data_IF_478967078457
#
_entry.id   IF_478967078457
#
_cell.length_a   1.000
_cell.length_b   1.000
_cell.length_c   1.000
_cell.angle_alpha   90.00
_cell.angle_beta   90.00
_cell.angle_gamma   90.00
#
_symmetry.space_group_name_H-M   'P 1'
#
loop_
_entity.id
_entity.type
_entity.pdbx_description
1 polymer ?
#
# COMPACT_ATOMS: atom_id res chain seq x y z
N UNK A 1 9.12 -6.92 -2.26
CA UNK A 1 7.86 -5.60 -2.03
C UNK A 1 7.03 -6.51 -0.74
N UNK A 2 6.89 -5.29 -0.02
CA UNK A 2 6.36 -5.25 1.41
C UNK A 2 4.47 -5.02 1.57
N UNK A 3 4.15 -5.88 2.40
CA UNK A 3 2.86 -6.20 2.35
C UNK A 3 2.11 -6.04 3.65
N UNK A 4 1.44 -5.28 3.31
CA UNK A 4 0.56 -4.94 5.14
C UNK A 4 -0.91 -5.57 4.53
N UNK A 5 -1.69 -5.87 5.72
CA UNK A 5 -2.92 -5.78 5.86
C UNK A 5 -4.06 -5.56 7.13
N UNK A 6 -5.44 -4.80 6.72
CA UNK A 6 -5.83 -4.47 7.39
C UNK A 6 -6.67 -5.49 8.07
N UNK A 7 -7.18 -4.91 9.33
CA UNK A 7 -8.43 -5.77 10.26
C UNK A 7 -9.33 -5.84 9.57
N UNK A 8 -10.38 -7.01 10.23
CA UNK A 8 -11.84 -7.12 9.79
C UNK A 8 -12.32 -6.10 9.94
N UNK A 9 -12.50 -5.49 10.53
CA UNK A 9 -13.42 -3.95 10.49
C UNK A 9 -12.70 -2.87 9.16
N UNK A 10 -11.24 -2.99 8.89
CA UNK A 10 -11.19 -2.13 7.75
C UNK A 10 -10.63 -0.62 8.29
N UNK A 11 -10.02 -0.89 10.45
CA UNK A 11 -9.84 0.34 10.71
C UNK A 11 -8.17 0.76 10.60
N UNK A 12 -7.42 -0.55 10.71
CA UNK A 12 -5.75 -0.51 11.23
C UNK A 12 -5.22 -1.74 10.60
N UNK A 13 -4.07 -0.78 9.74
CA UNK A 13 -2.96 -1.85 8.98
C UNK A 13 -1.89 -2.32 10.22
N UNK A 14 -1.86 -3.72 9.33
CA UNK A 14 -0.82 -4.38 10.01
C UNK A 14 0.53 -5.12 9.54
N UNK A 15 1.74 -4.95 9.73
CA UNK A 15 2.45 -5.66 8.24
C UNK A 15 1.80 -6.76 8.01
N UNK A 16 2.46 -7.46 7.52
CA UNK A 16 1.99 -8.88 6.93
C UNK A 16 3.36 -9.48 6.49
N UNK A 17 3.81 -8.93 5.40
CA UNK A 17 5.26 -10.13 5.00
C UNK A 17 6.37 -9.32 4.05
N UNK A 18 7.09 -9.63 3.79
CA UNK A 18 8.26 -9.12 2.93
C UNK A 18 8.51 -10.20 1.41
N UNK A 19 7.42 -9.69 0.54
CA UNK A 19 7.94 -10.43 -0.42
C UNK A 19 9.55 -10.16 -1.35
N UNK A 20 10.59 -11.29 -1.60
CA UNK A 20 11.51 -11.18 -2.68
C UNK A 20 11.12 -11.03 -4.23
N UNK A 21 11.27 -10.44 -4.70
CA UNK A 21 11.49 -10.00 -6.12
C UNK A 21 10.96 -11.37 -6.82
N UNK A 22 12.30 -12.14 -6.68
CA UNK A 22 12.17 -13.33 -7.49
C UNK A 22 11.56 -14.24 -7.14
N UNK A 23 10.44 -14.20 -6.28
CA UNK A 23 9.71 -15.07 -5.70
C UNK A 23 8.39 -15.15 -6.08
N UNK A 24 8.48 -14.74 -7.41
CA UNK A 24 7.06 -14.10 -7.90
C UNK A 24 5.81 -13.73 -7.05
N UNK A 25 5.87 -12.59 -6.87
CA UNK A 25 5.57 -11.17 -5.88
C UNK A 25 3.89 -11.69 -6.05
N UNK A 26 3.41 -11.81 -7.89
CA UNK A 26 1.78 -11.66 -7.69
C UNK A 26 0.99 -13.07 -7.65
N UNK A 27 1.58 -14.17 -7.91
CA UNK A 27 1.18 -15.63 -7.27
C UNK A 27 1.55 -15.83 -5.72
N UNK A 28 2.18 -15.14 -5.00
CA UNK A 28 2.16 -14.96 -3.93
C UNK A 28 1.12 -14.00 -3.01
N UNK A 29 1.03 -12.86 -3.82
CA UNK A 29 -0.14 -11.99 -3.46
C UNK A 29 -1.78 -13.06 -3.61
N UNK A 30 -1.73 -13.94 -5.00
CA UNK A 30 -2.81 -14.16 -4.98
C UNK A 30 -3.45 -15.22 -4.55
N UNK A 31 -2.29 -15.92 -3.36
CA UNK A 31 -2.77 -17.15 -2.17
C UNK A 31 -2.77 -15.94 -1.33
N UNK A 32 -2.30 -14.89 -0.66
CA UNK A 32 -2.72 -14.36 0.46
C UNK A 32 -4.58 -13.53 -0.08
N UNK A 33 -4.56 -13.42 -0.59
CA UNK A 33 -6.05 -13.26 -1.34
C UNK A 33 -7.08 -14.26 -1.21
N UNK A 34 -6.80 -15.51 -1.41
CA UNK A 34 -7.60 -16.28 -1.51
C UNK A 34 -7.60 -17.12 -0.13
N UNK A 35 -5.94 -16.99 0.90
CA UNK A 35 -5.79 -17.45 2.04
C UNK A 35 -7.16 -16.20 3.30
N UNK A 36 -6.82 -15.46 2.65
CA UNK A 36 -7.47 -14.20 3.85
C UNK A 36 -8.61 -13.79 3.45
N UNK A 37 -9.24 -14.07 2.41
CA UNK A 37 -10.69 -13.33 1.86
C UNK A 37 -10.31 -12.38 1.89
N UNK A 38 -9.42 -11.11 0.84
CA UNK A 38 -9.09 -10.19 0.84
C UNK A 38 -10.35 -9.63 0.11
N UNK A 39 -10.41 -8.02 0.05
CA UNK A 39 -11.96 -7.62 -0.68
C UNK A 39 -11.26 -7.13 -1.56
N UNK A 40 -10.21 -6.46 -1.58
CA UNK A 40 -9.40 -5.13 -2.48
C UNK A 40 -7.93 -5.10 -1.81
N UNK A 41 -7.37 -4.73 -2.78
CA UNK A 41 -5.81 -4.46 -2.69
C UNK A 41 -5.32 -2.77 -2.89
N UNK A 42 -4.57 -2.02 -2.36
CA UNK A 42 -4.46 -0.97 -2.19
C UNK A 42 -2.86 -0.67 -2.83
N UNK A 43 -2.26 -0.22 -3.79
CA UNK A 43 -1.09 -0.22 -4.32
C UNK A 43 -0.07 1.04 -4.25
N UNK A 44 0.70 1.16 -3.60
CA UNK A 44 1.26 3.00 -3.47
C UNK A 44 1.85 3.08 -4.73
N UNK A 45 1.70 4.25 -5.59
CA UNK A 45 2.87 4.78 -6.63
C UNK A 45 3.17 5.95 -6.30
N UNK A 46 4.61 5.75 -6.33
CA UNK A 46 5.89 6.50 -6.03
C UNK A 46 5.43 7.47 -7.18
N UNK A 47 5.28 8.48 -6.84
CA UNK A 47 4.98 10.02 -8.03
C UNK A 47 5.98 11.13 -7.58
N UNK A 48 6.77 11.64 -8.62
CA UNK A 48 7.74 12.55 -8.17
C UNK A 48 7.01 14.03 -7.75
N UNK A 49 7.78 14.88 -6.93
CA UNK A 49 6.99 15.53 -6.49
C UNK A 49 6.23 16.69 -7.29
N UNK A 50 6.76 16.80 -8.87
CA UNK A 50 5.95 17.67 -9.46
C UNK A 50 4.85 16.85 -10.01
N UNK A 51 4.53 15.37 -9.35
CA UNK A 51 3.26 14.86 -10.07
C UNK A 51 3.27 13.83 -11.11
N UNK A 52 4.57 14.45 -11.90
CA UNK A 52 5.33 13.08 -13.18
C UNK A 52 5.27 11.87 -12.66
N UNK A 53 5.15 10.71 -13.41
CA UNK A 53 5.00 9.47 -13.18
C UNK A 53 6.38 9.41 -13.73
N UNK A 54 7.90 8.49 -13.06
CA UNK A 54 9.11 8.16 -13.02
C UNK A 54 8.41 6.41 -13.41
N UNK A 55 9.99 6.29 -13.73
CA UNK A 55 10.27 4.88 -14.17
C UNK A 55 9.64 3.74 -12.51
N UNK A 56 10.00 4.30 -11.63
CA UNK A 56 9.42 3.46 -10.27
C UNK A 56 7.74 3.27 -10.21
N UNK A 57 6.85 4.45 -10.90
CA UNK A 57 5.60 4.44 -10.69
C UNK A 57 5.35 3.43 -12.25
N UNK A 58 5.94 3.37 -13.06
CA UNK A 58 6.00 3.10 -13.92
C UNK A 58 5.72 1.38 -14.18
N UNK A 59 6.91 0.80 -13.34
CA UNK A 59 7.06 -0.48 -12.63
C UNK A 59 5.46 -0.87 -11.60
N UNK A 60 5.28 -0.03 -10.74
CA UNK A 60 4.18 -0.59 -9.98
C UNK A 60 3.16 -0.50 -10.74
N UNK A 61 2.46 0.50 -11.67
CA UNK A 61 1.59 0.31 -12.53
C UNK A 61 1.51 -0.53 -13.82
N UNK A 62 2.46 -1.14 -13.96
CA UNK A 62 2.40 -2.16 -14.70
C UNK A 62 2.40 -4.04 -14.06
N UNK A 63 2.38 -3.56 -12.64
CA UNK A 63 2.61 -4.69 -11.76
C UNK A 63 0.97 -4.38 -11.42
N UNK A 64 0.41 -3.51 -11.00
CA UNK A 64 -0.91 -3.55 -10.95
C UNK A 64 -1.74 -4.40 -12.06
N UNK A 65 -1.48 -3.89 -12.79
CA UNK A 65 -2.17 -4.83 -14.16
C UNK A 65 -1.72 -5.76 -14.33
N UNK A 66 -1.00 -6.37 -13.99
CA UNK A 66 -0.72 -7.99 -14.45
C UNK A 66 -1.62 -8.67 -12.83
N UNK A 67 -1.82 -8.12 -11.29
CA UNK A 67 -2.71 -8.40 -10.50
C UNK A 67 -3.69 -8.13 -10.75
N UNK A 68 -4.55 -7.19 -11.66
CA UNK A 68 -5.57 -6.86 -12.32
C UNK A 68 -6.31 -8.14 -12.79
N UNK A 69 -5.37 -9.22 -13.82
CA UNK A 69 -5.59 -9.94 -14.63
C UNK A 69 -5.70 -11.10 -14.08
N UNK A 70 -5.32 -11.54 -12.87
CA UNK A 70 -5.04 -12.63 -12.36
C UNK A 70 -6.09 -12.77 -11.14
N UNK A 71 -6.48 -11.62 -10.22
CA UNK A 71 -7.30 -11.56 -8.93
C UNK A 71 -8.64 -11.19 -9.11
N UNK A 72 -9.39 -12.35 -8.18
CA UNK A 72 -11.05 -11.54 -8.18
C UNK A 72 -11.49 -10.54 -7.90
N UNK A 73 -10.40 -9.89 -6.89
CA UNK A 73 -11.10 -8.32 -6.14
C UNK A 73 -10.32 -6.94 -6.69
N UNK A 74 -10.69 -5.83 -6.92
CA UNK A 74 -10.22 -5.05 -7.10
C UNK A 74 -8.92 -4.64 -6.82
N UNK A 75 -7.82 -4.03 -7.71
CA UNK A 75 -6.86 -3.33 -7.04
C UNK A 75 -6.87 -2.08 -7.78
N UNK A 76 -6.55 -1.06 -6.45
CA UNK A 76 -7.00 0.29 -6.47
C UNK A 76 -5.72 1.06 -6.64
N UNK A 77 -5.45 2.07 -6.95
CA UNK A 77 -3.91 2.63 -6.95
C UNK A 77 -3.83 3.81 -5.62
N UNK A 78 -2.73 4.29 -5.03
CA UNK A 78 -3.09 5.38 -4.00
C UNK A 78 -1.48 6.23 -4.10
N UNK A 79 -1.66 7.41 -4.37
CA UNK A 79 -0.57 8.29 -4.66
C UNK A 79 0.08 8.55 -3.07
N UNK A 80 0.94 7.82 -3.11
CA UNK A 80 2.21 7.76 -1.63
C UNK A 80 2.71 9.03 -1.28
N UNK A 81 2.60 10.33 -2.42
CA UNK A 81 2.30 11.89 -1.64
C UNK A 81 1.24 12.32 -0.92
N UNK A 82 0.25 10.74 -0.59
CA UNK A 82 -1.16 11.71 0.04
C UNK A 82 -0.62 10.90 1.57
N UNK A 83 0.33 10.39 1.73
CA UNK A 83 0.65 9.89 3.05
C UNK A 83 1.28 10.69 3.41
N UNK A 84 1.67 10.98 5.33
CA UNK A 84 2.33 11.65 5.94
C UNK A 84 3.41 12.27 5.35
N UNK A 85 3.79 13.66 5.65
CA UNK A 85 5.10 14.27 4.77
C UNK A 85 6.14 14.06 6.51
N UNK A 86 5.40 13.80 7.44
CA UNK A 86 6.39 13.46 8.42
C UNK A 86 6.52 12.17 8.78
N UNK A 87 5.75 11.30 8.36
CA UNK A 87 5.64 9.98 8.24
C UNK A 87 7.17 9.63 7.16
N UNK A 88 6.98 10.21 6.07
CA UNK A 88 7.96 9.62 5.28
C UNK A 88 9.51 10.35 5.50
N UNK A 89 9.46 11.39 5.95
CA UNK A 89 10.27 12.02 6.30
C UNK A 89 11.13 10.94 7.92
N UNK A 90 10.40 10.87 8.70
CA UNK A 90 10.80 9.67 9.92
C UNK A 90 11.22 8.18 9.50
N UNK A 91 10.82 7.42 7.86
CA UNK A 91 11.15 6.28 6.92
C UNK A 91 12.50 6.65 6.46
N UNK A 92 12.76 7.56 6.07
CA UNK A 92 13.79 8.14 5.39
C UNK A 92 14.84 8.12 6.13
N UNK A 93 14.95 8.82 7.07
CA UNK A 93 16.19 8.86 8.62
C UNK A 93 15.97 7.89 8.71
N UNK A 94 15.38 7.02 9.38
CA UNK A 94 15.92 5.65 10.00
C UNK A 94 16.10 4.43 8.77
N UNK A 95 15.85 4.49 7.66
CA UNK A 95 16.28 4.02 6.57
C UNK A 95 17.86 4.26 6.37
N UNK A 96 18.21 5.35 6.44
CA UNK A 96 19.90 5.69 6.61
C UNK A 96 20.75 5.25 7.16
N UNK A 97 20.11 5.18 8.59
CA UNK A 97 21.05 4.76 9.29
C UNK A 97 21.48 3.44 10.26
N UNK A 98 20.80 2.34 9.17
CA UNK A 98 21.83 1.11 9.44
C UNK A 98 21.23 0.48 8.38
N UNK A 99 21.26 -1.00 7.63
CA UNK A 99 21.15 -1.93 6.82
C UNK A 99 19.98 -2.92 7.34
N UNK A 100 20.31 -2.71 9.04
CA UNK A 100 19.73 -3.75 9.33
C UNK A 100 17.71 -3.61 9.69
N UNK A 101 18.05 -2.19 9.43
CA UNK A 101 16.57 -1.71 9.85
C UNK A 101 15.92 -1.10 8.60
N UNK A 102 16.60 -1.36 7.45
CA UNK A 102 15.48 -1.66 5.90
C UNK A 102 14.27 -1.85 5.88
N UNK A 103 14.18 -3.56 5.91
CA UNK A 103 13.56 -4.11 5.81
C UNK A 103 11.94 -3.67 6.19
N UNK A 104 12.19 -3.40 8.06
CA UNK A 104 11.49 -2.96 9.19
C UNK A 104 10.98 -1.38 8.69
N UNK A 105 11.47 -0.65 7.86
CA UNK A 105 10.91 0.44 7.44
C UNK A 105 10.56 0.38 5.70
N UNK A 106 10.56 -0.83 5.63
CA UNK A 106 10.00 -0.70 3.63
C UNK A 106 8.24 -1.34 4.33
N UNK A 107 8.39 -2.06 5.69
CA UNK A 107 6.96 -2.60 6.33
C UNK A 107 6.19 -1.73 6.67
N UNK A 108 7.04 -0.57 7.69
CA UNK A 108 5.93 0.68 8.01
C UNK A 108 5.96 1.71 7.08
N UNK A 109 6.53 1.12 5.73
CA UNK A 109 6.32 2.13 4.96
C UNK A 109 4.47 1.55 4.03
N UNK A 110 4.71 0.46 4.00
CA UNK A 110 3.46 -0.29 3.49
C UNK A 110 2.26 -0.03 4.24
N UNK A 111 2.31 -0.52 5.57
CA UNK A 111 1.72 0.03 7.04
C UNK A 111 0.91 1.41 6.77
N UNK A 112 1.66 2.47 6.46
CA UNK A 112 1.47 3.46 6.45
C UNK A 112 0.26 4.07 5.73
N UNK A 113 0.98 3.64 4.33
CA UNK A 113 -0.05 3.45 3.21
C UNK A 113 -1.47 3.15 3.32
N UNK A 114 -1.55 1.76 3.62
CA UNK A 114 -2.87 1.23 4.06
C UNK A 114 -3.60 2.20 4.86
N UNK A 115 -2.86 2.34 6.06
CA UNK A 115 -3.26 3.17 7.19
C UNK A 115 -3.85 4.57 6.33
N UNK A 116 -3.34 5.33 5.60
CA UNK A 116 -3.95 6.63 4.94
C UNK A 116 -5.10 6.16 4.20
N UNK A 117 -4.75 5.44 3.29
CA UNK A 117 -6.18 4.94 2.57
C UNK A 117 -7.21 4.54 3.44
N UNK A 118 -7.17 3.89 4.85
CA UNK A 118 -8.09 3.26 5.24
C UNK A 118 -8.51 4.82 6.32
N UNK A 119 -8.07 5.48 6.60
CA UNK A 119 -8.28 6.88 7.26
C UNK A 119 -9.12 7.95 6.20
N UNK A 120 -8.96 7.89 5.16
CA UNK A 120 -9.25 7.90 3.92
C UNK A 120 -11.03 7.94 3.71
N UNK A 121 -10.99 6.71 3.85
CA UNK A 121 -12.28 5.82 3.41
C UNK A 121 -13.61 5.99 4.80
N UNK A 122 -12.52 6.44 5.78
CA UNK A 122 -13.50 6.56 6.82
C UNK A 122 -14.03 7.84 6.90
N UNK A 123 -13.57 8.66 6.30
CA UNK A 123 -13.62 10.00 6.58
C UNK A 123 -14.35 10.69 5.16
N UNK A 124 -14.51 9.59 4.28
CA UNK A 124 -15.19 9.84 2.78
C UNK A 124 -16.98 9.59 3.18
N UNK A 125 -16.66 8.40 4.30
CA UNK A 125 -17.98 7.81 4.73
C UNK A 125 -18.68 8.66 5.38
N UNK A 126 -18.27 9.36 6.62
CA UNK A 126 -18.69 10.46 7.20
C UNK A 126 -19.15 11.67 5.89
N UNK A 127 -18.43 12.08 5.93
CA UNK A 127 -18.89 13.23 5.05
C UNK A 127 -20.15 12.80 3.83
N UNK A 128 -20.06 11.72 3.85
CA UNK A 128 -21.08 11.51 2.70
C UNK A 128 -22.66 11.16 3.67
N UNK A 129 -22.04 10.52 4.92
CA UNK A 129 -23.64 10.50 5.88
C UNK A 129 -23.62 12.27 6.12
N UNK A 130 -23.43 12.74 6.56
CA UNK A 130 -23.73 13.90 6.68
C UNK A 130 -24.08 14.65 5.38
N UNK A 131 -23.92 14.78 4.26
CA UNK A 131 -24.87 14.75 3.38
C UNK A 131 -26.37 14.36 2.75
N UNK A 132 -26.50 13.35 3.73
CA UNK A 132 -27.71 12.95 3.66
C UNK A 132 -28.76 13.19 4.50
N UNK A 133 -28.56 14.15 5.20
CA UNK A 133 -29.53 14.98 6.50
C UNK A 133 -29.88 16.22 5.84
#
# INVERSE_FOLDING_TARGET
MEVAISDELQLLAHPLETIPAKDRPESRIARIVDDKNVDHIVAGVPRQMNGQIGTAATEVLQFVEKLRAILPCPVVTWDERLTTVAAHRALREAGKKTRHTRGYVDQVAAQMILQSYLDSRVHNAQVKGDQRH
#
